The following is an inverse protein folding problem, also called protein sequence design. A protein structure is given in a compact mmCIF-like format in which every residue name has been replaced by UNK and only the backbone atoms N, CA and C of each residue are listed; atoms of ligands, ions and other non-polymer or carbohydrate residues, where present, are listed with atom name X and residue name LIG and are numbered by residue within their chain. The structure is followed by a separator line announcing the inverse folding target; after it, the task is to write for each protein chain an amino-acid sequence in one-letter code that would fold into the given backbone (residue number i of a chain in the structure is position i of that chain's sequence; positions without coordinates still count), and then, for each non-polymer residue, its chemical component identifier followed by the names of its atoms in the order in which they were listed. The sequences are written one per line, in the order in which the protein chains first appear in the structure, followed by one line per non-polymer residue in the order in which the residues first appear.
data_IF_512472472773
#
_entry.id   IF_512472472773
#
_cell.length_a   1.000
_cell.length_b   1.000
_cell.length_c   1.000
_cell.angle_alpha   90.00
_cell.angle_beta   90.00
_cell.angle_gamma   90.00
#
_symmetry.space_group_name_H-M   'P 1'
#
loop_
_entity.id
_entity.type
_entity.pdbx_description
1 polymer ?
#
# COMPACT_ATOMS: atom_id res chain seq x y z
N UNK A 1 11.26 36.95 19.89
CA UNK A 1 9.87 36.73 19.38
C UNK A 1 9.60 36.21 18.10
N UNK A 2 9.36 34.93 17.71
CA UNK A 2 8.30 34.35 17.03
C UNK A 2 7.11 35.18 17.04
N UNK A 3 6.98 36.10 15.89
CA UNK A 3 5.34 36.99 15.87
C UNK A 3 4.25 35.62 15.93
N UNK A 4 3.45 36.13 16.62
CA UNK A 4 2.28 35.02 16.79
C UNK A 4 1.54 34.38 15.55
N UNK A 5 1.44 35.15 14.10
CA UNK A 5 1.35 35.32 12.97
C UNK A 5 2.67 34.03 12.22
N UNK A 6 3.49 34.31 12.70
CA UNK A 6 4.34 33.08 12.16
C UNK A 6 3.65 31.91 12.37
N UNK A 7 3.48 31.60 14.00
CA UNK A 7 2.83 30.49 14.47
C UNK A 7 1.43 30.06 14.17
N UNK A 8 0.81 30.94 13.70
CA UNK A 8 -0.67 30.83 13.23
C UNK A 8 -0.06 29.87 11.15
N UNK A 9 0.41 30.72 10.64
CA UNK A 9 0.90 30.47 9.02
C UNK A 9 1.53 29.00 9.11
N UNK A 10 2.05 28.50 10.48
CA UNK A 10 2.81 27.05 10.56
C UNK A 10 1.54 25.84 10.75
N UNK A 11 0.50 26.57 11.91
CA UNK A 11 -0.41 25.33 12.03
C UNK A 11 -1.23 25.55 10.66
N UNK A 12 -1.72 26.41 9.85
CA UNK A 12 -2.29 26.07 8.79
C UNK A 12 -2.09 25.27 7.35
N UNK A 13 -0.15 25.79 7.21
CA UNK A 13 0.49 24.64 6.86
C UNK A 13 0.51 23.23 7.15
N UNK A 14 0.72 23.02 8.42
CA UNK A 14 0.56 21.57 8.99
C UNK A 14 -0.88 20.96 9.06
N UNK A 15 -2.18 21.72 8.62
CA UNK A 15 -3.15 21.19 8.49
C UNK A 15 -3.38 20.65 7.47
N UNK A 16 -2.47 21.99 6.43
CA UNK A 16 -2.53 21.49 5.06
C UNK A 16 -1.93 19.90 4.20
N UNK A 17 -0.84 20.14 5.46
CA UNK A 17 -0.33 18.56 4.69
C UNK A 17 -0.84 17.45 5.41
N UNK A 18 -1.69 17.92 6.44
CA UNK A 18 -2.71 16.88 6.87
C UNK A 18 -3.46 16.41 6.21
N UNK A 19 -4.32 16.94 5.74
CA UNK A 19 -5.20 17.20 4.75
C UNK A 19 -5.08 16.42 3.66
N UNK A 20 -3.47 16.69 2.75
CA UNK A 20 -2.86 15.99 2.02
C UNK A 20 -2.85 14.35 2.07
N UNK A 21 -2.37 14.02 3.51
CA UNK A 21 -2.17 12.96 3.58
C UNK A 21 -3.31 12.29 4.00
N UNK A 22 -4.24 12.88 4.47
CA UNK A 22 -5.97 12.26 4.21
C UNK A 22 -6.19 11.88 3.07
N UNK A 23 -6.17 12.79 1.92
CA UNK A 23 -7.03 11.94 0.97
C UNK A 23 -5.80 10.98 0.03
N UNK A 24 -4.49 11.26 0.13
CA UNK A 24 -3.78 9.72 0.17
C UNK A 24 -3.80 8.43 0.57
N UNK A 25 -4.53 8.49 1.64
CA UNK A 25 -5.44 7.53 2.71
C UNK A 25 -5.97 6.57 1.91
N UNK A 26 -7.17 6.81 0.87
CA UNK A 26 -8.14 6.09 0.01
C UNK A 26 -7.72 4.64 -0.12
N UNK A 27 -6.36 4.44 -0.76
CA UNK A 27 -6.08 3.16 -0.87
C UNK A 27 -5.82 2.19 0.18
N UNK A 28 -5.40 3.11 1.39
CA UNK A 28 -4.34 2.08 2.43
C UNK A 28 -5.00 2.09 3.31
N UNK A 29 -6.17 2.95 3.99
CA UNK A 29 -6.79 2.57 5.28
C UNK A 29 -8.61 2.44 5.45
N UNK A 30 -8.48 0.69 5.25
CA UNK A 30 -9.93 0.58 5.12
C UNK A 30 -10.74 0.18 6.07
N UNK A 31 -10.64 1.15 6.99
CA UNK A 31 -11.66 1.02 8.16
C UNK A 31 -12.70 2.03 8.51
N UNK A 32 -12.47 3.60 7.99
CA UNK A 32 -13.56 4.39 8.51
C UNK A 32 -13.67 5.36 7.52
N UNK A 33 -13.59 5.33 6.42
CA UNK A 33 -14.44 6.55 5.60
C UNK A 33 -14.33 5.87 3.96
N UNK A 34 -15.40 5.44 4.06
CA UNK A 34 -16.12 5.38 2.52
C UNK A 34 -16.69 6.57 2.02
N UNK A 35 -16.64 6.66 0.91
CA UNK A 35 -17.72 8.01 0.31
C UNK A 35 -17.33 8.01 -1.28
N UNK A 36 -18.01 8.20 -2.29
CA UNK A 36 -18.41 7.93 -3.88
C UNK A 36 -17.15 7.81 -4.09
N UNK A 37 -16.10 8.50 -4.11
CA UNK A 37 -14.67 7.94 -4.59
C UNK A 37 -14.04 6.61 -4.30
N UNK A 38 -14.76 6.29 -3.69
CA UNK A 38 -14.41 4.32 -3.76
C UNK A 38 -14.33 3.82 -4.27
N UNK A 39 -15.22 4.23 -5.69
CA UNK A 39 -15.07 3.14 -6.51
C UNK A 39 -14.38 3.40 -7.74
N UNK A 40 -14.06 4.60 -7.82
CA UNK A 40 -13.24 5.06 -8.69
C UNK A 40 -11.93 4.09 -8.43
N UNK A 41 -11.22 4.48 -7.13
CA UNK A 41 -10.62 4.12 -6.23
C UNK A 41 -9.92 2.62 -6.63
N UNK A 42 -11.20 1.99 -6.22
CA UNK A 42 -11.23 0.46 -6.64
C UNK A 42 -10.92 0.01 -7.67
N UNK A 43 -11.66 0.33 -9.21
CA UNK A 43 -10.84 0.14 -10.52
C UNK A 43 -9.63 0.75 -10.87
N UNK A 44 -8.77 1.53 -10.18
CA UNK A 44 -7.08 2.09 -10.11
C UNK A 44 -6.85 1.06 -9.63
N UNK A 45 -7.10 0.41 -8.12
CA UNK A 45 -6.19 -0.92 -7.61
C UNK A 45 -6.29 -1.94 -8.47
N UNK A 46 -7.79 -2.31 -8.99
CA UNK A 46 -7.95 -3.28 -9.77
C UNK A 46 -6.86 -3.58 -11.49
N UNK A 47 -7.00 -2.18 -12.07
CA UNK A 47 -6.22 -2.25 -12.96
C UNK A 47 -4.53 -1.93 -12.74
N UNK A 48 -4.37 -1.71 -11.55
CA UNK A 48 -2.75 -1.90 -10.84
C UNK A 48 -2.68 -3.02 -10.67
N UNK A 49 -3.14 -3.56 -10.36
CA UNK A 49 -3.18 -5.19 -9.86
C UNK A 49 -2.78 -6.25 -11.08
N UNK A 50 -3.62 -5.97 -12.52
CA UNK A 50 -3.51 -6.40 -13.52
C UNK A 50 -2.24 -5.75 -14.46
N UNK A 51 -1.75 -4.69 -13.72
CA UNK A 51 -0.45 -3.91 -14.22
C UNK A 51 1.04 -4.89 -13.76
N UNK A 52 0.82 -4.86 -12.50
CA UNK A 52 1.58 -5.86 -11.89
C UNK A 52 1.71 -6.84 -12.29
N UNK A 53 0.72 -8.06 -12.58
CA UNK A 53 0.67 -9.08 -12.79
C UNK A 53 1.39 -9.31 -14.00
N UNK A 54 0.65 -8.36 -15.39
CA UNK A 54 1.37 -8.37 -16.36
C UNK A 54 3.13 -8.21 -15.95
N UNK A 55 3.64 -7.25 -15.33
CA UNK A 55 4.88 -7.11 -15.13
C UNK A 55 5.73 -8.47 -14.21
N UNK A 56 4.95 -8.86 -13.72
CA UNK A 56 5.46 -9.82 -13.07
C UNK A 56 5.76 -11.61 -13.41
N UNK A 57 4.61 -11.63 -14.70
CA UNK A 57 4.81 -12.75 -15.70
C UNK A 57 5.51 -12.44 -16.24
N UNK A 58 6.27 -11.33 -17.09
CA UNK A 58 7.55 -10.82 -17.80
C UNK A 58 8.79 -11.40 -17.01
N UNK A 59 8.91 -10.63 -15.94
CA UNK A 59 9.86 -10.94 -14.78
C UNK A 59 9.81 -12.62 -14.69
N UNK A 60 9.12 -13.60 -14.34
CA UNK A 60 9.04 -14.75 -14.09
C UNK A 60 9.68 -15.34 -15.48
N UNK A 61 9.05 -15.17 -16.62
CA UNK A 61 9.68 -15.63 -18.07
C UNK A 61 11.50 -15.15 -18.14
N UNK A 62 12.25 -14.22 -17.85
CA UNK A 62 12.86 -13.58 -17.88
C UNK A 62 14.14 -13.89 -16.60
N UNK A 63 13.80 -14.06 -15.36
CA UNK A 63 14.46 -15.11 -14.70
C UNK A 63 14.35 -16.86 -15.07
N UNK A 64 13.47 -16.95 -15.28
CA UNK A 64 13.29 -18.82 -16.05
C UNK A 64 14.20 -19.22 -17.08
N UNK A 65 14.44 -17.91 -18.09
CA UNK A 65 15.23 -17.81 -19.18
C UNK A 65 16.39 -17.82 -18.77
N UNK A 66 16.60 -16.61 -17.41
CA UNK A 66 18.28 -16.64 -17.32
C UNK A 66 18.81 -17.99 -16.28
N UNK A 67 17.92 -18.52 -15.76
CA UNK A 67 18.05 -19.91 -14.30
C UNK A 67 18.22 -21.12 -15.96
N UNK A 68 17.64 -21.03 -16.42
CA UNK A 68 17.99 -22.47 -18.15
C UNK A 68 19.14 -22.24 -18.48
N UNK A 69 19.81 -20.95 -18.82
CA UNK A 69 21.17 -20.28 -19.36
C UNK A 69 22.24 -20.87 -18.47
N UNK A 70 22.03 -20.75 -16.81
CA UNK A 70 22.58 -20.54 -16.29
C UNK A 70 23.35 -22.35 -15.68
N UNK A 71 22.12 -23.04 -15.35
CA UNK A 71 22.07 -24.61 -15.65
C UNK A 71 22.50 -25.20 -17.25
N UNK A 72 22.20 -24.63 -18.08
CA UNK A 72 23.13 -25.33 -18.94
C UNK A 72 25.11 -24.92 -19.08
N UNK A 73 25.28 -23.57 -18.53
CA UNK A 73 26.60 -23.48 -18.34
C UNK A 73 27.35 -23.67 -17.16
N UNK A 74 26.94 -24.16 -16.04
CA UNK A 74 27.11 -24.45 -14.96
C UNK A 74 27.40 -26.14 -14.94
N UNK A 75 26.38 -26.86 -15.38
CA UNK A 75 25.94 -28.07 -15.01
C UNK A 75 26.16 -28.62 -17.04
N UNK A 76 26.04 -28.38 -17.40
CA UNK A 76 25.90 -29.01 -18.99
C UNK A 76 24.65 -29.47 -18.98
N UNK A 77 23.56 -29.49 -18.54
CA UNK A 77 22.15 -30.33 -18.30
C UNK A 77 21.42 -29.57 -19.25
N UNK A 78 20.21 -30.09 -18.89
CA UNK A 78 18.92 -29.53 -19.52
C UNK A 78 18.19 -28.82 -18.33
N UNK A 79 17.77 -27.64 -18.07
CA UNK A 79 17.23 -27.61 -17.16
C UNK A 79 15.74 -27.99 -16.33
N UNK A 80 15.47 -29.04 -17.17
CA UNK A 80 14.51 -30.02 -16.25
C UNK A 80 14.77 -31.50 -16.20
N UNK A 81 16.52 -31.25 -15.72
CA UNK A 81 16.90 -32.39 -14.52
C UNK A 81 16.46 -32.27 -13.44
N UNK A 82 16.43 -33.54 -12.41
CA UNK A 82 16.09 -33.17 -11.19
C UNK A 82 17.27 -32.48 -10.49
N UNK A 83 18.50 -33.04 -10.74
CA UNK A 83 19.60 -31.79 -10.38
C UNK A 83 19.94 -30.51 -10.90
N UNK A 84 19.25 -30.20 -11.80
CA UNK A 84 19.05 -28.89 -12.38
C UNK A 84 17.98 -28.09 -11.43
N UNK A 85 16.72 -28.88 -11.20
CA UNK A 85 15.56 -28.19 -10.41
C UNK A 85 15.87 -27.98 -9.07
N UNK A 86 16.82 -29.10 -8.24
CA UNK A 86 17.40 -28.87 -6.65
C UNK A 86 18.51 -27.71 -6.99
N UNK A 87 19.09 -27.77 -7.57
CA UNK A 87 19.79 -26.41 -7.83
C UNK A 87 19.18 -24.97 -7.68
N UNK A 88 18.77 -25.28 -8.79
CA UNK A 88 17.54 -23.63 -9.20
C UNK A 88 16.94 -23.56 -7.74
N UNK A 89 16.49 -24.68 -7.05
CA UNK A 89 15.74 -24.73 -5.68
C UNK A 89 16.18 -23.74 -4.62
N UNK A 90 18.29 -24.52 -4.48
CA UNK A 90 19.21 -23.92 -3.87
C UNK A 90 19.12 -22.17 -3.98
N UNK A 91 19.48 -22.08 -4.98
CA UNK A 91 20.17 -20.65 -5.68
C UNK A 91 18.89 -19.89 -5.37
N UNK A 92 17.17 -20.36 -5.43
CA UNK A 92 16.11 -19.44 -5.53
C UNK A 92 15.84 -19.55 -3.55
N UNK A 93 16.14 -20.30 -2.48
CA UNK A 93 16.17 -20.20 -1.45
C UNK A 93 17.24 -19.66 -0.70
N UNK A 94 18.58 -19.54 -1.33
CA UNK A 94 19.46 -18.58 -0.70
C UNK A 94 19.14 -16.77 -0.77
N UNK A 95 18.13 -16.97 -2.16
CA UNK A 95 18.00 -15.38 -2.14
C UNK A 95 16.67 -15.10 -1.32
N UNK A 96 15.91 -16.14 -0.29
CA UNK A 96 14.62 -16.07 0.46
C UNK A 96 15.31 -14.68 1.61
N UNK A 97 16.47 -15.33 1.73
CA UNK A 97 16.81 -14.24 3.14
C UNK A 97 16.90 -12.80 2.95
N UNK A 98 17.42 -12.09 1.73
CA UNK A 98 17.66 -11.18 1.55
C UNK A 98 16.00 -10.43 1.45
N UNK A 99 15.10 -11.51 0.51
CA UNK A 99 13.45 -10.92 -0.07
C UNK A 99 12.72 -11.00 1.66
N UNK A 100 13.05 -12.06 2.50
CA UNK A 100 12.13 -11.72 3.54
C UNK A 100 12.66 -10.63 4.64
N UNK A 101 14.34 -10.28 4.55
CA UNK A 101 14.60 -8.85 5.36
C UNK A 101 13.93 -7.42 4.55
N UNK A 102 13.82 -7.25 3.32
CA UNK A 102 13.02 -6.65 2.06
C UNK A 102 11.82 -6.49 2.89
N UNK A 103 11.08 -7.73 3.06
CA UNK A 103 9.33 -7.89 3.07
C UNK A 103 9.30 -7.09 4.27
N UNK A 104 10.31 -7.70 5.62
CA UNK A 104 10.06 -7.33 7.04
C UNK A 104 10.55 -5.53 7.02
N UNK A 105 11.24 -4.96 5.93
CA UNK A 105 11.41 -3.22 6.11
C UNK A 105 10.22 -3.25 5.66
N UNK A 106 9.66 -3.34 4.28
CA UNK A 106 8.27 -2.90 3.88
C UNK A 106 7.30 -2.86 4.83
N UNK A 107 7.18 -4.15 5.44
CA UNK A 107 6.30 -3.98 5.98
C UNK A 107 6.03 -3.20 7.14
N UNK A 108 7.32 -2.88 8.09
CA UNK A 108 7.51 -2.03 9.28
C UNK A 108 7.16 -0.47 8.55
N UNK A 109 8.04 -0.28 7.55
CA UNK A 109 7.77 1.28 6.82
C UNK A 109 6.59 1.92 6.88
N UNK A 110 5.71 0.71 6.30
CA UNK A 110 3.88 0.97 6.18
C UNK A 110 3.26 0.98 7.44
N UNK A 111 3.63 -0.33 8.36
CA UNK A 111 3.62 -0.27 10.14
C UNK A 111 3.56 1.76 10.59
N UNK A 112 5.14 1.57 10.51
CA UNK A 112 5.42 3.52 10.54
C UNK A 112 4.67 4.73 10.08
N UNK A 113 4.36 4.19 8.82
CA UNK A 113 3.58 5.25 8.13
C UNK A 113 1.94 5.31 8.55
N UNK A 114 1.41 4.10 8.96
CA UNK A 114 -0.07 4.07 9.58
C UNK A 114 0.17 4.48 11.13
N UNK A 115 1.24 4.71 11.86
CA UNK A 115 1.10 4.84 13.05
C UNK A 115 1.27 6.58 13.48
N UNK A 116 2.55 7.35 12.24
CA UNK A 116 1.99 8.45 12.17
C UNK A 116 0.96 9.05 11.41
N UNK A 117 -0.35 8.08 11.23
CA UNK A 117 -1.82 8.52 10.53
C UNK A 117 -2.65 8.71 11.06
N UNK A 118 -2.40 7.39 11.92
CA UNK A 118 -3.64 7.09 12.85
C UNK A 118 -3.76 7.68 14.50
N UNK A 119 -2.31 7.95 14.50
CA UNK A 119 -2.22 8.68 15.93
C UNK A 119 -2.76 10.32 16.23
N UNK A 120 -4.21 10.31 16.93
CA UNK A 120 -4.95 10.96 17.06
C UNK A 120 -4.26 12.31 18.08
N UNK A 121 -3.27 11.66 18.60
CA UNK A 121 -2.30 12.46 19.09
C UNK A 121 -1.44 13.84 18.99
N UNK A 122 -1.02 13.49 17.26
CA UNK A 122 -0.77 14.20 16.37
C UNK A 122 -0.70 15.58 16.61
N UNK A 123 -2.29 15.93 16.71
CA UNK A 123 -2.53 17.63 16.77
C UNK A 123 -2.70 18.04 17.87
N UNK A 124 -2.44 17.40 19.01
CA UNK A 124 -2.56 17.71 20.29
C UNK A 124 -1.52 18.90 21.12
N UNK A 125 -0.20 18.99 20.48
CA UNK A 125 0.21 19.55 20.91
C UNK A 125 0.54 20.22 19.84
N UNK A 126 0.31 20.57 19.08
CA UNK A 126 0.59 21.74 18.08
C UNK A 126 0.70 22.56 18.89
N UNK A 127 0.35 23.15 19.53
CA UNK A 127 0.65 24.90 20.43
C UNK A 127 2.53 24.74 20.71
N UNK A 128 2.76 23.40 20.54
CA UNK A 128 4.03 23.74 21.07
C UNK A 128 4.35 23.67 19.95
N UNK A 129 5.99 24.65 19.51
CA UNK A 129 6.51 25.17 18.11
C UNK A 129 7.19 23.72 17.48
N UNK A 130 8.06 23.65 18.50
CA UNK A 130 9.25 22.26 18.00
C UNK A 130 8.45 21.37 17.75
N UNK A 131 7.11 21.02 18.68
CA UNK A 131 6.63 19.42 18.49
C UNK A 131 5.74 19.78 16.77
N UNK A 132 5.23 20.86 16.49
CA UNK A 132 4.79 21.51 15.19
C UNK A 132 5.70 21.43 13.94
N UNK A 133 6.67 21.63 14.40
CA UNK A 133 8.11 21.75 13.40
C UNK A 133 8.13 20.63 12.99
N UNK A 134 8.44 19.45 14.09
CA UNK A 134 8.86 17.61 14.30
C UNK A 134 7.88 16.84 13.42
N UNK A 135 6.50 17.53 13.58
CA UNK A 135 5.00 17.12 12.89
C UNK A 135 5.22 17.37 11.44
N UNK A 136 5.20 18.19 11.07
CA UNK A 136 4.95 19.03 9.95
C UNK A 136 6.39 18.51 8.92
N UNK A 137 7.48 18.30 9.28
CA UNK A 137 9.07 17.53 8.70
C UNK A 137 7.96 16.23 8.38
N UNK A 138 7.54 15.55 9.33
CA UNK A 138 7.34 13.65 9.16
C UNK A 138 6.36 14.49 8.16
N UNK A 139 5.23 14.99 8.06
CA UNK A 139 4.16 14.60 6.75
C UNK A 139 4.94 15.76 5.38
N UNK A 140 5.72 16.38 5.30
CA UNK A 140 6.46 16.33 4.16
C UNK A 140 7.52 15.47 3.81
N UNK A 141 7.93 14.43 4.59
CA UNK A 141 8.44 13.15 4.37
C UNK A 141 7.92 12.17 4.06
N UNK A 142 6.32 11.98 4.41
CA UNK A 142 5.75 11.29 3.97
C UNK A 142 5.00 10.97 2.96
N UNK A 143 3.94 12.33 2.52
CA UNK A 143 3.31 12.79 1.32
C UNK A 143 3.70 12.02 0.13
N UNK A 144 5.27 12.44 -0.76
CA UNK A 144 5.81 11.88 -1.36
C UNK A 144 6.18 9.98 -1.66
N UNK A 145 5.94 9.85 -0.50
CA UNK A 145 6.36 8.42 -0.59
C UNK A 145 4.96 7.60 -0.41
N UNK A 146 4.42 8.31 0.19
CA UNK A 146 2.53 7.73 -0.30
C UNK A 146 2.53 7.88 -1.83
N UNK A 147 2.72 9.20 -2.50
CA UNK A 147 1.93 9.01 -3.52
C UNK A 147 2.83 8.42 -4.51
N UNK A 148 3.99 8.28 -4.33
CA UNK A 148 4.95 6.77 -4.68
C UNK A 148 4.53 5.52 -4.99
N UNK A 149 3.59 5.15 -3.69
CA UNK A 149 3.52 4.01 -3.27
C UNK A 149 1.80 3.77 -3.93
N UNK A 150 0.97 4.96 -4.00
CA UNK A 150 -0.06 5.00 -4.56
C UNK A 150 -0.08 4.86 -6.22
N UNK A 151 0.91 5.44 -7.25
CA UNK A 151 1.28 5.40 -8.44
C UNK A 151 1.50 4.03 -8.63
N UNK A 152 2.01 3.36 -7.81
CA UNK A 152 2.29 1.64 -7.95
C UNK A 152 1.40 1.01 -7.86
N UNK A 153 0.83 1.34 -6.88
CA UNK A 153 -0.75 0.74 -6.40
C UNK A 153 -1.17 0.47 -7.91
N UNK A 154 -1.35 1.79 -8.72
CA UNK A 154 -2.02 1.97 -9.55
C UNK A 154 -1.44 1.29 -11.13
N UNK A 155 -0.63 0.77 -11.03
CA UNK A 155 0.49 0.03 -11.72
C UNK A 155 1.50 1.24 -12.66
N UNK A 156 1.79 2.18 -12.49
CA UNK A 156 3.19 3.53 -12.62
C UNK A 156 3.98 3.58 -11.94
N UNK A 157 5.03 3.47 -12.74
CA UNK A 157 6.52 3.51 -11.57
C UNK A 157 6.89 1.83 -11.34
N UNK A 158 6.17 0.85 -12.02
CA UNK A 158 6.18 -0.68 -11.65
C UNK A 158 7.51 -1.01 -12.55
N UNK A 159 8.00 -0.42 -13.83
CA UNK A 159 9.08 -1.19 -14.51
C UNK A 159 10.51 -1.38 -14.28
N UNK A 160 10.62 -0.09 -13.46
CA UNK A 160 11.96 -0.83 -12.38
C UNK A 160 11.93 -1.50 -12.04
N UNK A 161 10.66 -2.11 -10.82
CA UNK A 161 10.89 -2.60 -9.65
C UNK A 161 11.49 -4.20 -9.79
N UNK A 162 12.06 -4.78 -8.62
CA UNK A 162 12.46 -5.95 -8.81
C UNK A 162 11.52 -7.07 -9.13
N UNK A 163 11.46 -8.44 -9.36
CA UNK A 163 10.63 -9.51 -9.52
C UNK A 163 9.82 -9.86 -7.72
N UNK A 164 10.76 -9.58 -6.95
CA UNK A 164 10.18 -9.72 -5.28
C UNK A 164 9.47 -8.59 -5.07
N UNK A 165 9.92 -7.60 -5.29
CA UNK A 165 8.95 -5.98 -5.33
C UNK A 165 8.25 -6.03 -5.49
N UNK A 166 7.82 -6.64 -7.38
CA UNK A 166 6.47 -6.82 -7.87
C UNK A 166 5.76 -7.72 -7.00
N UNK A 167 5.81 -8.38 -6.45
CA UNK A 167 5.34 -10.06 -5.79
C UNK A 167 4.64 -9.71 -4.42
N UNK A 168 5.26 -8.46 -3.61
CA UNK A 168 5.17 -7.98 -2.28
C UNK A 168 4.12 -6.91 -2.98
N UNK A 169 4.59 -5.94 -4.18
CA UNK A 169 3.58 -4.82 -4.32
C UNK A 169 1.56 -5.71 -4.72
N UNK A 170 1.96 -7.12 -5.79
CA UNK A 170 0.70 -7.79 -6.24
C UNK A 170 0.27 -8.31 -4.95
N UNK A 171 0.88 -8.53 -3.53
CA UNK A 171 -0.15 -9.51 -2.60
C UNK A 171 -0.67 -7.85 -1.42
N UNK A 172 -0.32 -6.60 -1.60
CA UNK A 172 -0.46 -5.48 -0.42
C UNK A 172 -1.50 -5.06 -1.69
N UNK A 173 -1.93 -4.66 -2.66
CA UNK A 173 -3.31 -4.28 -3.40
C UNK A 173 -4.08 -5.28 -3.14
N UNK A 174 -3.59 -6.97 -3.39
CA UNK A 174 -5.18 -8.03 -2.85
C UNK A 174 -5.50 -7.56 -1.57
N UNK A 175 -4.38 -7.57 -0.83
CA UNK A 175 -5.00 -7.52 0.70
C UNK A 175 -5.96 -5.84 0.87
N UNK A 176 -5.39 -5.00 0.21
CA UNK A 176 -6.01 -3.78 -0.01
C UNK A 176 -7.75 -3.77 -0.73
N UNK A 177 -7.75 -4.51 -1.93
CA UNK A 177 -8.80 -5.13 -2.38
C UNK A 177 -9.86 -5.69 -1.59
N UNK A 178 -9.65 -6.80 -0.86
CA UNK A 178 -9.88 -7.52 0.07
C UNK A 178 -10.47 -6.51 1.13
N UNK A 179 -10.01 -6.12 1.58
CA UNK A 179 -10.43 -5.30 2.93
C UNK A 179 -11.35 -4.49 2.10
N UNK A 180 -11.44 -3.38 0.93
CA UNK A 180 -11.90 -2.35 0.36
C UNK A 180 -13.06 -3.65 0.31
N UNK A 181 -13.80 -4.84 -0.07
CA UNK A 181 -14.51 -5.72 -0.57
C UNK A 181 -15.53 -5.61 0.87
N UNK A 182 -14.88 -6.11 1.88
CA UNK A 182 -15.33 -6.34 2.89
C UNK A 182 -16.05 -5.11 3.66
N UNK A 183 -15.64 -4.08 3.44
CA UNK A 183 -16.61 -2.67 3.56
C UNK A 183 -17.51 -2.39 3.20
N UNK A 184 -17.34 -2.62 2.23
CA UNK A 184 -18.00 -2.36 1.22
C UNK A 184 -19.59 -3.32 1.68
N UNK A 185 -19.25 -4.37 1.47
CA UNK A 185 -20.05 -5.11 1.75
C UNK A 185 -21.04 -5.06 3.06
N UNK A 186 -20.33 -5.15 4.36
CA UNK A 186 -20.84 -4.07 5.75
C UNK A 186 -21.94 -3.27 5.76
N UNK A 187 -20.85 -1.97 5.05
CA UNK A 187 -22.06 -0.72 4.67
C UNK A 187 -23.67 -1.08 3.89
N UNK A 188 -23.56 -1.83 2.79
CA UNK A 188 -24.92 -2.34 2.24
C UNK A 188 -25.66 -3.31 2.98
N UNK A 189 -25.06 -4.22 3.86
CA UNK A 189 -25.61 -4.78 4.81
C UNK A 189 -26.62 -3.76 5.94
N UNK A 190 -25.87 -3.03 6.59
CA UNK A 190 -26.33 -2.05 7.05
C UNK A 190 -27.23 -1.03 6.86
N UNK A 191 -27.32 -0.56 5.56
CA UNK A 191 -27.96 0.15 4.99
C UNK A 191 -29.57 -0.69 5.24
N UNK A 192 -29.32 -2.06 4.28
CA UNK A 192 -30.40 -3.19 4.17
C UNK A 192 -31.06 -3.06 5.62
N UNK A 193 -30.59 -3.71 6.70
CA UNK A 193 -31.24 -3.48 8.54
C UNK A 193 -31.90 -2.15 8.47
N UNK A 194 -31.27 -0.68 8.03
CA UNK A 194 -31.88 0.20 8.58
C UNK A 194 -33.12 0.59 7.57
N UNK A 195 -32.98 0.67 6.36
CA UNK A 195 -33.85 -0.17 5.46
C UNK A 195 -35.67 -0.85 6.38
N UNK A 196 -35.44 -1.74 6.52
CA UNK A 196 -35.92 -2.88 7.29
C UNK A 196 -36.25 -2.57 8.62
N UNK A 197 -35.81 -1.80 9.62
CA UNK A 197 -35.92 -1.28 10.46
C UNK A 197 -36.88 0.39 10.37
N UNK A 198 -36.84 1.11 9.42
CA UNK A 198 -37.73 2.15 9.17
C UNK A 198 -39.24 1.82 8.44
N UNK A 199 -38.80 0.14 7.87
CA UNK A 199 -40.55 -0.15 7.23
C UNK A 199 -41.30 -0.52 8.39
N UNK A 200 -40.48 -1.36 9.14
CA UNK A 200 -41.41 -2.28 10.25
C UNK A 200 -42.05 -1.10 11.13
N UNK A 201 -41.07 0.16 11.25
CA UNK A 201 -41.65 1.27 12.16
C UNK A 201 -42.70 2.49 11.72
N UNK A 202 -42.97 2.13 10.36
CA UNK A 202 -44.07 2.99 9.57
C UNK A 202 -45.56 2.18 8.99
N UNK A 203 -45.42 0.82 9.68
CA UNK A 203 -46.51 0.09 9.86
C UNK A 203 -47.13 0.38 10.77
N UNK A 204 -46.99 0.40 11.94
CA UNK A 204 -47.52 0.50 13.55
C UNK A 204 -48.06 1.67 13.76
N UNK A 205 -48.63 2.62 12.91
CA UNK A 205 -49.42 4.07 12.79
C UNK A 205 -50.93 3.62 12.06
#
# INVERSE_FOLDING_TARGET
MLQEQDHESLRLNAETLKSELEDLQILNDSEQRLQEQDHEALCQAKQGLLSVQNQLAKKTIEREEFERRLVKQELGEEADSDTAKLWIMSIRNAGLSQQRRYAKRMRFWRKIARERRSSSETTKYWYIPEILDHCMMNMRSEIPRLKLCNRRMCGEDIDDLHYFELMMLEMEIQTGLLNMGSLVVRKEMAAMESRLKKKSTSCID
#
